data_IF_268756448818
#
_entry.id   IF_268756448818
#
_cell.length_a   1.000
_cell.length_b   1.000
_cell.length_c   1.000
_cell.angle_alpha   90.00
_cell.angle_beta   90.00
_cell.angle_gamma   90.00
#
_symmetry.space_group_name_H-M   'P 1'
#
loop_
_entity.id
_entity.type
_entity.pdbx_description
1 polymer ?
#
# COMPACT_ATOMS: atom_id res chain seq x y z
N UNK A 1 -6.51 20.68 5.27
CA UNK A 1 -7.62 21.27 5.41
C UNK A 1 -8.20 20.09 5.05
N UNK A 2 -10.22 20.37 5.82
CA UNK A 2 -11.15 19.24 4.52
C UNK A 2 -11.33 18.90 3.43
N UNK A 3 -11.50 17.73 2.99
CA UNK A 3 -11.12 17.56 1.61
C UNK A 3 -12.70 17.97 1.02
N UNK A 4 -13.80 18.63 1.61
CA UNK A 4 -15.04 18.97 0.60
C UNK A 4 -14.19 20.71 0.26
N UNK A 5 -13.53 21.45 1.44
CA UNK A 5 -12.61 22.53 0.70
C UNK A 5 -12.20 22.31 -0.82
N UNK A 6 -11.54 21.66 -1.17
CA UNK A 6 -10.87 21.38 -2.30
C UNK A 6 -11.48 21.00 -3.47
N UNK A 7 -13.00 20.33 -3.26
CA UNK A 7 -13.63 19.88 -3.96
C UNK A 7 -14.87 21.40 -4.51
N UNK A 8 -14.88 22.11 -3.36
CA UNK A 8 -15.00 23.85 -3.72
C UNK A 8 -14.54 24.41 -4.50
N UNK A 9 -13.22 24.50 -4.29
CA UNK A 9 -12.12 24.93 -5.40
C UNK A 9 -11.78 24.51 -6.55
N UNK A 10 -11.85 22.94 -7.05
CA UNK A 10 -12.23 22.52 -7.88
C UNK A 10 -13.15 23.29 -9.23
N UNK A 11 -14.50 22.89 -8.45
CA UNK A 11 -15.60 23.32 -9.24
C UNK A 11 -16.14 25.00 -9.83
N UNK A 12 -15.52 25.82 -8.73
CA UNK A 12 -14.66 27.24 -9.02
C UNK A 12 -13.88 27.25 -9.84
N UNK A 13 -13.29 26.34 -10.37
CA UNK A 13 -12.03 26.88 -11.25
C UNK A 13 -12.46 26.56 -12.37
N UNK A 14 -13.17 25.17 -12.69
CA UNK A 14 -14.25 24.81 -13.92
C UNK A 14 -15.12 25.59 -14.26
N UNK A 15 -15.77 26.19 -13.40
CA UNK A 15 -16.99 27.04 -13.62
C UNK A 15 -16.33 28.11 -14.36
N UNK A 16 -15.05 28.41 -13.79
CA UNK A 16 -14.59 29.76 -14.18
C UNK A 16 -13.78 29.32 -15.48
N UNK A 17 -13.37 28.55 -16.43
CA UNK A 17 -12.43 27.64 -17.65
C UNK A 17 -13.93 27.71 -18.66
N UNK A 18 -14.97 27.52 -17.91
CA UNK A 18 -16.62 26.61 -18.59
C UNK A 18 -16.86 28.70 -18.97
N UNK A 19 -16.92 29.49 -18.24
CA UNK A 19 -17.25 30.99 -18.51
C UNK A 19 -16.24 31.62 -19.48
N UNK A 20 -14.89 31.30 -19.74
CA UNK A 20 -14.09 32.14 -20.65
C UNK A 20 -14.19 30.97 -21.97
N UNK A 21 -14.72 29.61 -21.91
CA UNK A 21 -15.16 29.54 -23.29
C UNK A 21 -16.26 29.65 -24.03
N UNK A 22 -16.87 29.86 -23.20
CA UNK A 22 -18.51 30.40 -24.05
C UNK A 22 -18.35 31.85 -24.61
N UNK A 23 -17.61 32.30 -24.28
CA UNK A 23 -17.48 34.06 -24.93
C UNK A 23 -15.95 34.17 -25.06
N UNK A 24 -15.14 33.86 -25.83
CA UNK A 24 -13.83 33.85 -25.96
C UNK A 24 -13.55 35.32 -27.00
N UNK A 25 -14.79 35.96 -26.85
CA UNK A 25 -14.00 38.02 -27.89
C UNK A 25 -14.68 38.71 -27.24
N UNK A 26 -14.97 38.52 -25.75
CA UNK A 26 -15.60 39.32 -24.80
C UNK A 26 -14.14 40.29 -24.32
N UNK A 27 -13.87 42.03 -24.28
CA UNK A 27 -13.84 42.67 -23.75
C UNK A 27 -13.57 42.40 -22.05
N UNK A 28 -13.02 42.18 -21.46
CA UNK A 28 -13.24 41.71 -20.22
C UNK A 28 -12.34 43.44 -19.58
N UNK A 29 -12.86 43.59 -18.56
CA UNK A 29 -12.99 44.55 -17.78
C UNK A 29 -12.00 44.48 -16.96
N UNK A 30 -11.27 45.68 -16.08
CA UNK A 30 -10.11 45.56 -15.46
C UNK A 30 -10.21 44.76 -14.69
N UNK A 31 -11.67 45.24 -13.71
CA UNK A 31 -12.19 44.23 -11.95
C UNK A 31 -11.85 42.69 -12.57
N UNK A 32 -12.58 41.87 -13.76
CA UNK A 32 -12.51 41.05 -13.76
C UNK A 32 -11.24 40.47 -14.10
N UNK A 33 -10.32 41.06 -14.50
CA UNK A 33 -8.67 40.32 -14.53
C UNK A 33 -8.49 40.50 -13.41
N UNK A 34 -8.19 41.12 -12.45
CA UNK A 34 -7.65 41.28 -11.32
C UNK A 34 -8.05 39.63 -10.33
N UNK A 35 -9.75 39.29 -10.52
CA UNK A 35 -10.51 38.19 -9.66
C UNK A 35 -9.94 37.32 -10.79
N UNK A 36 -9.52 36.95 -11.92
CA UNK A 36 -8.87 35.96 -12.72
C UNK A 36 -7.42 35.93 -12.06
N UNK A 37 -6.84 36.89 -12.14
CA UNK A 37 -5.47 36.59 -11.58
C UNK A 37 -5.34 36.33 -9.97
N UNK A 38 -6.26 36.74 -9.50
CA UNK A 38 -6.35 36.65 -7.49
C UNK A 38 -7.03 34.73 -7.76
N UNK A 39 -7.16 34.23 -8.44
CA UNK A 39 -8.08 33.14 -8.64
C UNK A 39 -7.14 31.98 -8.96
N UNK A 40 -6.33 32.27 -9.65
CA UNK A 40 -5.15 31.91 -10.50
C UNK A 40 -4.04 32.00 -9.52
N UNK A 41 -3.45 32.54 -8.50
CA UNK A 41 -2.89 33.03 -7.55
C UNK A 41 -3.01 31.71 -6.51
N UNK A 42 -4.93 31.81 -5.61
CA UNK A 42 -5.03 31.11 -4.81
C UNK A 42 -5.33 29.49 -4.82
N UNK A 43 -5.52 29.23 -6.47
CA UNK A 43 -5.01 28.18 -7.06
C UNK A 43 -3.47 27.16 -7.08
N UNK A 44 -2.72 28.04 -7.75
CA UNK A 44 -1.21 27.94 -7.98
C UNK A 44 -0.81 27.65 -6.18
N UNK A 45 -1.48 28.19 -4.93
CA UNK A 45 -0.89 28.10 -3.55
C UNK A 45 -1.03 26.65 -3.20
N UNK A 46 -2.98 26.38 -3.26
CA UNK A 46 -3.08 25.09 -2.69
C UNK A 46 -3.09 24.20 -3.62
N UNK A 47 -2.38 24.15 -4.79
CA UNK A 47 -1.95 23.31 -5.46
C UNK A 47 -0.34 22.63 -5.07
N UNK A 48 0.40 23.49 -4.39
CA UNK A 48 1.70 23.48 -3.78
C UNK A 48 1.56 23.03 -2.30
N UNK A 49 0.34 23.11 -1.74
CA UNK A 49 0.23 22.29 -0.43
C UNK A 49 -0.55 20.95 -0.13
N UNK A 50 -1.23 20.66 -1.72
CA UNK A 50 -1.75 19.47 -1.76
C UNK A 50 -0.66 18.54 -2.20
N UNK A 51 0.07 19.12 -2.99
CA UNK A 51 1.60 18.04 -3.74
C UNK A 51 2.22 17.81 -2.35
N UNK A 52 2.72 18.40 -1.01
CA UNK A 52 2.94 18.79 -0.20
C UNK A 52 2.72 17.73 0.99
N UNK A 53 1.19 17.67 1.21
CA UNK A 53 0.50 16.70 2.15
C UNK A 53 1.05 15.43 1.49
N UNK A 54 0.19 15.26 0.08
CA UNK A 54 0.80 13.97 -0.85
C UNK A 54 2.01 13.35 -0.64
N UNK A 55 3.06 13.91 -1.09
CA UNK A 55 3.90 13.82 -0.76
C UNK A 55 4.34 12.64 0.07
N UNK A 56 4.08 13.66 1.45
CA UNK A 56 4.60 13.26 2.87
C UNK A 56 3.69 11.75 3.01
N UNK A 57 2.55 11.85 2.65
CA UNK A 57 1.62 10.53 3.14
C UNK A 57 2.24 9.35 1.78
N UNK A 58 2.76 9.51 0.71
CA UNK A 58 3.04 8.97 0.60
C UNK A 58 4.41 8.54 0.86
N UNK A 59 4.68 8.82 0.95
CA UNK A 59 6.70 8.75 1.96
C UNK A 59 6.40 7.78 2.94
N UNK A 60 5.39 8.45 3.75
CA UNK A 60 5.04 7.53 5.26
C UNK A 60 4.58 6.24 4.80
N UNK A 61 3.82 6.20 3.96
CA UNK A 61 3.33 4.77 3.37
C UNK A 61 4.26 3.79 3.04
N UNK A 62 5.15 4.33 2.03
CA UNK A 62 6.68 3.53 1.44
C UNK A 62 7.47 2.95 2.47
N UNK A 63 7.70 4.10 3.74
CA UNK A 63 8.53 3.47 4.51
C UNK A 63 7.86 2.60 5.37
N UNK A 64 6.83 2.85 5.61
CA UNK A 64 6.07 1.68 6.26
C UNK A 64 5.94 0.30 5.81
N UNK A 65 5.78 0.57 4.30
CA UNK A 65 5.51 -1.17 3.58
C UNK A 65 7.22 -1.56 3.37
N UNK A 66 7.98 -0.70 3.07
CA UNK A 66 9.53 -1.23 3.22
C UNK A 66 9.93 -1.99 4.42
N UNK A 67 9.32 -1.05 5.67
CA UNK A 67 9.68 -2.14 6.82
C UNK A 67 9.02 -3.36 7.39
N UNK A 68 7.81 -2.89 6.82
CA UNK A 68 6.82 -4.56 7.01
C UNK A 68 6.91 -5.50 6.25
N UNK A 69 7.92 -5.35 4.38
CA UNK A 69 8.35 -6.30 3.76
C UNK A 69 9.61 -7.00 4.75
N UNK A 70 10.33 -6.48 4.70
CA UNK A 70 11.88 -6.43 5.64
C UNK A 70 11.49 -7.04 6.87
N UNK A 71 10.54 -7.04 7.41
CA UNK A 71 10.04 -7.91 8.83
C UNK A 71 9.75 -8.94 8.39
N UNK A 72 8.43 -9.11 7.40
CA UNK A 72 8.08 -10.38 7.29
C UNK A 72 9.28 -11.15 6.77
N UNK A 73 9.86 -10.89 5.71
CA UNK A 73 11.16 -11.68 5.29
C UNK A 73 12.29 -12.07 6.36
N UNK A 74 12.11 -10.84 7.22
CA UNK A 74 13.35 -11.91 8.46
C UNK A 74 12.81 -12.60 9.06
N UNK A 75 11.24 -12.62 9.39
CA UNK A 75 10.49 -13.50 10.21
C UNK A 75 10.51 -15.02 9.67
N UNK A 76 9.90 -15.12 8.43
CA UNK A 76 9.84 -16.38 7.77
C UNK A 76 11.17 -17.08 7.54
N UNK A 77 12.22 -16.48 7.41
CA UNK A 77 13.43 -17.04 7.28
C UNK A 77 14.00 -17.56 8.20
N UNK A 78 13.28 -17.00 9.44
CA UNK A 78 14.05 -17.10 11.13
C UNK A 78 13.64 -18.38 11.35
N UNK A 79 12.03 -18.43 10.96
CA UNK A 79 10.97 -19.39 11.37
C UNK A 79 11.18 -21.05 10.95
N UNK A 80 11.41 -20.89 9.05
CA UNK A 80 11.09 -21.64 8.27
C UNK A 80 12.76 -22.68 8.39
N UNK A 81 14.12 -21.69 8.37
CA UNK A 81 15.28 -22.07 8.58
C UNK A 81 15.71 -21.96 6.91
N UNK A 82 15.28 -21.22 6.24
CA UNK A 82 14.97 -21.12 4.61
C UNK A 82 15.50 -19.85 3.92
N UNK A 83 16.10 -20.17 3.08
CA UNK A 83 16.52 -18.73 2.13
C UNK A 83 15.55 -17.81 1.97
N UNK A 84 14.84 -16.69 1.95
CA UNK A 84 13.91 -15.61 1.20
C UNK A 84 13.40 -15.94 0.02
N UNK A 85 14.45 -15.98 -1.12
CA UNK A 85 14.03 -16.49 -2.16
C UNK A 85 13.07 -17.90 -2.42
N UNK A 86 13.36 -18.82 -1.32
CA UNK A 86 12.87 -20.13 -1.41
C UNK A 86 11.20 -19.63 -0.36
N UNK A 87 10.84 -18.90 -0.24
CA UNK A 87 9.64 -18.69 0.04
C UNK A 87 9.08 -17.94 -0.88
N UNK A 88 7.60 -18.54 -1.12
CA UNK A 88 6.49 -17.44 -1.82
C UNK A 88 5.23 -17.61 -0.98
N UNK A 89 4.64 -16.25 -1.29
CA UNK A 89 3.85 -15.94 -0.40
C UNK A 89 2.44 -15.28 -1.33
N UNK A 90 1.17 -15.47 -0.80
CA UNK A 90 0.03 -15.11 -1.03
C UNK A 90 -0.80 -14.63 -0.26
N UNK A 91 -1.00 -13.38 -0.30
CA UNK A 91 -2.07 -12.53 0.38
C UNK A 91 -3.36 -13.67 0.44
N UNK A 92 -4.24 -13.39 1.46
CA UNK A 92 -5.84 -14.25 1.69
C UNK A 92 -6.17 -12.89 2.51
N UNK A 93 -7.03 -12.82 2.20
CA UNK A 93 -8.15 -12.25 3.51
C UNK A 93 -8.37 -11.84 4.87
N UNK A 94 -7.26 -13.01 5.27
CA UNK A 94 -7.07 -13.26 6.83
C UNK A 94 -5.56 -13.60 7.37
N UNK A 95 -4.91 -14.42 6.21
CA UNK A 95 -3.65 -14.49 6.92
C UNK A 95 -2.61 -14.63 5.37
N UNK A 96 -1.44 -15.01 5.46
CA UNK A 96 -1.02 -15.22 4.35
C UNK A 96 -0.25 -16.56 4.12
N UNK A 97 -0.48 -17.29 2.56
CA UNK A 97 -0.49 -18.24 2.70
C UNK A 97 0.89 -18.25 2.08
N UNK A 98 2.14 -19.47 3.21
CA UNK A 98 3.42 -19.35 3.31
C UNK A 98 3.83 -20.93 1.86
N UNK A 99 4.19 -20.51 1.02
CA UNK A 99 4.27 -21.96 0.77
C UNK A 99 6.11 -21.94 0.56
N UNK A 100 6.93 -23.18 1.13
CA UNK A 100 8.15 -23.40 1.38
C UNK A 100 8.33 -24.91 0.37
N UNK A 101 9.53 -25.17 0.43
CA UNK A 101 9.93 -26.55 0.17
C UNK A 101 9.93 -27.85 1.22
N UNK A 102 9.29 -27.02 2.45
CA UNK A 102 9.10 -28.27 3.40
C UNK A 102 7.59 -28.24 3.62
N UNK A 103 6.77 -27.33 2.68
CA UNK A 103 4.95 -27.40 2.75
C UNK A 103 4.47 -25.95 2.75
N UNK A 104 2.79 -25.97 2.57
CA UNK A 104 2.21 -24.87 2.57
C UNK A 104 1.56 -24.35 4.11
N UNK A 105 2.00 -22.94 4.50
CA UNK A 105 1.77 -22.63 5.76
C UNK A 105 0.86 -21.56 5.75
N UNK A 106 -0.31 -21.46 6.52
CA UNK A 106 -1.18 -20.21 6.85
C UNK A 106 -0.30 -19.06 8.32
N UNK A 107 0.22 -18.29 7.68
CA UNK A 107 1.20 -17.34 8.75
C UNK A 107 -0.20 -16.25 8.90
N UNK A 108 -0.33 -15.71 10.19
CA UNK A 108 -0.72 -14.64 10.30
C UNK A 108 0.38 -13.83 11.44
N UNK A 109 0.00 -12.47 10.92
CA UNK A 109 1.66 -11.86 11.72
C UNK A 109 0.79 -10.88 13.21
N UNK A 110 1.47 -10.71 13.50
CA UNK A 110 0.87 -9.75 14.24
C UNK A 110 1.18 -8.22 14.48
N UNK A 111 0.97 -7.43 14.38
CA UNK A 111 0.67 -5.91 14.19
C UNK A 111 0.64 -4.68 15.58
N UNK A 112 1.74 -3.66 15.25
CA UNK A 112 1.21 -2.56 16.32
C UNK A 112 0.28 -1.79 16.06
N UNK A 113 0.15 -0.68 17.13
CA UNK A 113 -0.91 0.19 16.91
C UNK A 113 -0.91 0.94 15.65
N UNK A 114 0.02 1.21 14.89
CA UNK A 114 0.75 1.92 13.52
C UNK A 114 0.30 1.00 12.59
N UNK A 115 0.16 -0.61 12.41
CA UNK A 115 0.17 -1.49 11.28
C UNK A 115 1.52 -2.01 10.87
N UNK A 116 2.12 -1.70 12.11
CA UNK A 116 3.97 -2.47 11.47
C UNK A 116 3.90 -4.00 12.06
N UNK A 117 4.71 -4.78 11.08
CA UNK A 117 4.42 -6.21 11.53
C UNK A 117 5.51 -6.03 12.28
N UNK A 118 5.27 -6.61 13.82
CA UNK A 118 6.50 -7.34 15.10
C UNK A 118 6.61 -8.23 15.29
N UNK A 119 6.20 -9.59 14.47
CA UNK A 119 6.24 -10.68 14.73
C UNK A 119 4.89 -11.26 14.48
N UNK A 120 5.14 -12.86 13.97
CA UNK A 120 4.26 -14.15 13.80
C UNK A 120 3.19 -14.11 14.97
N UNK A 121 2.02 -14.33 14.72
CA UNK A 121 0.76 -14.75 15.80
C UNK A 121 0.90 -16.17 15.55
N UNK A 122 0.50 -16.81 14.49
CA UNK A 122 0.09 -17.91 14.43
C UNK A 122 0.76 -18.61 13.03
N UNK A 123 1.06 -19.90 13.06
CA UNK A 123 1.17 -20.50 11.92
C UNK A 123 0.79 -21.82 11.70
N UNK A 124 -0.27 -21.87 10.78
CA UNK A 124 -1.31 -23.55 10.90
C UNK A 124 -0.55 -24.21 9.30
N UNK A 125 0.18 -25.54 9.62
CA UNK A 125 0.32 -26.28 8.22
C UNK A 125 -1.30 -26.70 7.61
N UNK A 126 -1.01 -26.07 5.97
CA UNK A 126 -2.26 -26.60 5.45
C UNK A 126 -1.71 -28.04 4.35
N UNK A 127 -0.46 -28.11 4.26
CA UNK A 127 0.02 -29.36 3.37
C UNK A 127 1.57 -29.62 4.15
N UNK A 128 2.08 -30.24 5.10
CA UNK A 128 3.42 -30.26 5.30
C UNK A 128 4.16 -31.88 4.46
N UNK A 129 4.87 -31.54 3.77
CA UNK A 129 5.64 -32.66 3.70
C UNK A 129 6.57 -33.47 5.02
N UNK A 130 5.95 -34.58 4.95
CA UNK A 130 6.29 -35.60 6.25
C UNK A 130 7.80 -36.21 5.98
N UNK A 131 8.56 -35.92 5.99
CA UNK A 131 9.66 -37.11 5.83
C UNK A 131 9.25 -38.00 6.15
N UNK A 132 8.54 -39.28 4.92
CA UNK A 132 8.51 -40.59 5.40
C UNK A 132 9.97 -41.13 5.49
N UNK A 133 10.83 -40.74 6.59
CA UNK A 133 11.86 -41.62 6.35
C UNK A 133 11.61 -43.00 6.80
N UNK A 134 10.41 -44.05 6.19
CA UNK A 134 10.28 -45.30 6.82
C UNK A 134 11.14 -46.03 6.32
N UNK A 135 11.76 -46.88 6.98
CA UNK A 135 12.37 -47.73 6.46
C UNK A 135 12.16 -49.23 6.26
N UNK A 136 11.97 -49.40 4.83
CA UNK A 136 11.50 -50.93 4.38
C UNK A 136 12.41 -51.67 4.92
N UNK A 137 11.76 -52.18 5.99
CA UNK A 137 12.63 -53.55 6.63
C UNK A 137 12.21 -54.60 5.94
N UNK A 138 12.53 -55.10 5.36
CA UNK A 138 12.56 -56.38 4.60
C UNK A 138 12.37 -57.83 6.14
N UNK A 139 10.88 -57.86 5.65
CA UNK A 139 10.69 -59.18 6.39
C UNK A 139 10.89 -60.43 5.24
N UNK A 140 11.81 -60.78 6.10
CA UNK A 140 12.25 -62.51 5.55
C UNK A 140 11.37 -63.86 6.11
N UNK A 141 10.77 -64.20 4.50
CA UNK A 141 9.85 -65.40 5.38
C UNK A 141 10.66 -66.72 4.90
N UNK A 142 10.31 -67.50 6.44
CA UNK A 142 10.67 -68.50 6.72
C UNK A 142 10.07 -69.98 6.25
#
# INVERSE_FOLDING_TARGET
>A
MPAYLYIILIVLLLTGVTYLALNPNRVWEKREYVILVSLLLIAFTVMKSLGSDISTSIEKNNKQIKHNVKMMEELLVSEFNIPAEKIYLEEKTKYYKVTTNTGIYKVTFKYDSQKNIIGIQKIDPILSIANEGGNHEQGSHN
#
